data_IF_112404431627
#
_entry.id   IF_112404431627
#
_cell.length_a   1.000
_cell.length_b   1.000
_cell.length_c   1.000
_cell.angle_alpha   90.00
_cell.angle_beta   90.00
_cell.angle_gamma   90.00
#
_symmetry.space_group_name_H-M   'P 1'
#
loop_
_entity.id
_entity.type
_entity.pdbx_description
1 polymer ?
#
# COMPACT_ATOMS: atom_id res chain seq x y z
N UNK A 1 -8.98 -10.37 32.24
CA UNK A 1 -8.75 -10.97 30.92
C UNK A 1 -10.49 -10.50 30.07
N UNK A 2 -10.28 -9.82 29.09
CA UNK A 2 -11.62 -10.20 28.29
C UNK A 2 -11.50 -11.38 28.21
N UNK A 3 -13.10 -11.71 27.53
CA UNK A 3 -13.23 -13.03 26.95
C UNK A 3 -12.65 -13.45 24.74
N UNK A 4 -12.07 -12.13 24.86
CA UNK A 4 -11.45 -12.19 23.28
C UNK A 4 -10.06 -12.82 23.28
N UNK A 5 -9.75 -12.40 24.69
CA UNK A 5 -7.89 -12.82 25.16
C UNK A 5 -7.66 -14.14 25.51
N UNK A 6 -9.04 -14.64 25.88
CA UNK A 6 -8.57 -16.13 26.49
C UNK A 6 -9.60 -16.92 25.35
N UNK A 7 -10.03 -16.70 24.35
CA UNK A 7 -10.22 -17.44 23.24
C UNK A 7 -8.99 -17.63 22.35
N UNK A 8 -8.11 -15.88 22.40
CA UNK A 8 -6.99 -16.40 21.43
C UNK A 8 -5.74 -16.91 21.80
N UNK A 9 -5.79 -17.39 23.02
CA UNK A 9 -4.74 -17.47 23.54
C UNK A 9 -5.11 -19.43 23.72
N UNK A 10 -5.91 -19.69 23.46
CA UNK A 10 -7.35 -21.13 23.05
C UNK A 10 -6.09 -21.53 21.64
N UNK A 11 -6.44 -20.38 20.70
CA UNK A 11 -5.98 -20.56 19.76
C UNK A 11 -4.90 -20.69 18.96
N UNK A 12 -3.95 -19.59 19.80
CA UNK A 12 -2.31 -19.87 19.78
C UNK A 12 -1.97 -21.11 20.04
N UNK A 13 -2.03 -21.93 21.29
CA UNK A 13 -2.15 -22.92 21.84
C UNK A 13 -2.19 -23.99 20.73
N UNK A 14 -3.45 -24.18 20.12
CA UNK A 14 -3.65 -25.15 19.41
C UNK A 14 -3.30 -24.56 17.83
N UNK A 15 -2.26 -23.85 17.40
CA UNK A 15 -1.76 -23.11 16.44
C UNK A 15 -0.27 -24.08 16.89
N UNK A 16 0.65 -23.49 17.86
CA UNK A 16 1.96 -24.22 17.91
C UNK A 16 1.80 -25.68 18.36
N UNK A 17 0.92 -26.39 18.66
CA UNK A 17 0.94 -27.46 18.54
C UNK A 17 0.64 -28.37 17.55
N UNK A 18 -0.17 -27.31 16.48
CA UNK A 18 -0.22 -28.13 14.87
C UNK A 18 0.74 -28.22 14.26
N UNK A 19 1.66 -26.45 14.02
CA UNK A 19 3.00 -26.72 13.69
C UNK A 19 4.48 -27.39 14.18
N UNK A 20 4.26 -28.04 15.14
CA UNK A 20 4.93 -29.40 15.52
C UNK A 20 5.00 -30.45 14.81
N UNK A 21 3.80 -30.40 14.10
CA UNK A 21 3.60 -31.35 13.13
C UNK A 21 4.01 -31.73 11.64
N UNK A 22 4.97 -32.45 11.19
CA UNK A 22 5.63 -31.63 10.04
C UNK A 22 5.08 -32.01 8.92
N UNK A 23 5.08 -30.83 7.85
CA UNK A 23 4.17 -30.93 6.58
C UNK A 23 3.67 -31.63 6.10
N UNK A 24 4.55 -32.87 5.86
CA UNK A 24 4.35 -34.32 5.38
C UNK A 24 3.12 -35.07 6.04
N UNK A 25 3.14 -34.99 7.14
CA UNK A 25 2.51 -35.22 8.30
C UNK A 25 1.10 -34.62 8.81
N UNK A 26 0.91 -33.37 8.55
CA UNK A 26 -0.43 -32.94 9.13
C UNK A 26 -1.54 -33.46 8.17
N UNK A 27 -2.53 -33.68 8.86
CA UNK A 27 -3.95 -34.04 8.07
C UNK A 27 -5.04 -33.51 8.01
N UNK A 28 -6.31 -33.28 7.66
CA UNK A 28 -7.44 -32.42 7.24
C UNK A 28 -7.90 -32.87 8.05
N UNK A 29 -7.83 -33.46 9.16
CA UNK A 29 -8.40 -33.52 10.40
C UNK A 29 -7.79 -32.90 11.52
N UNK A 30 -6.43 -32.11 11.29
CA UNK A 30 -5.53 -31.29 12.21
C UNK A 30 -5.78 -30.28 11.63
N UNK A 31 -6.22 -29.71 10.30
CA UNK A 31 -6.58 -28.56 9.71
C UNK A 31 -7.98 -27.77 10.21
N UNK A 32 -9.07 -29.06 9.96
CA UNK A 32 -10.70 -29.22 10.45
C UNK A 32 -10.60 -28.73 11.97
N UNK A 33 -9.88 -29.36 12.94
CA UNK A 33 -9.76 -28.65 14.46
C UNK A 33 -9.39 -27.15 14.56
N UNK A 34 -8.49 -27.11 14.29
CA UNK A 34 -7.96 -25.23 13.92
C UNK A 34 -9.06 -24.23 13.47
N UNK A 35 -9.36 -24.76 12.44
CA UNK A 35 -10.58 -23.89 11.85
C UNK A 35 -12.17 -24.21 12.75
N UNK A 36 -12.29 -24.84 13.18
CA UNK A 36 -13.26 -24.82 14.32
C UNK A 36 -13.31 -24.06 15.67
N UNK A 37 -11.62 -24.29 16.17
CA UNK A 37 -11.27 -22.89 17.16
C UNK A 37 -11.07 -21.55 16.85
N UNK A 38 -11.05 -21.51 15.59
CA UNK A 38 -11.34 -19.93 14.65
C UNK A 38 -12.62 -19.91 14.70
N UNK A 39 -13.42 -20.59 14.64
CA UNK A 39 -14.83 -20.50 14.59
C UNK A 39 -15.35 -20.72 13.15
N UNK A 40 -15.01 -21.23 11.87
CA UNK A 40 -15.49 -21.57 10.57
C UNK A 40 -16.58 -22.41 10.85
N UNK A 41 -17.63 -22.07 10.25
CA UNK A 41 -18.75 -22.96 10.26
C UNK A 41 -18.98 -24.39 9.79
N UNK A 42 -18.12 -24.05 8.90
CA UNK A 42 -18.33 -25.76 7.75
C UNK A 42 -16.87 -25.80 7.34
N UNK A 43 -15.97 -26.45 8.61
CA UNK A 43 -14.47 -26.34 8.40
C UNK A 43 -14.24 -27.85 6.83
N UNK A 44 -15.07 -28.55 6.78
CA UNK A 44 -15.11 -29.65 6.20
C UNK A 44 -15.47 -29.00 4.45
N UNK A 45 -16.50 -28.19 4.02
CA UNK A 45 -16.91 -27.69 3.18
C UNK A 45 -15.56 -26.75 2.72
N UNK A 46 -14.87 -25.55 3.99
CA UNK A 46 -14.21 -25.00 3.57
C UNK A 46 -12.78 -25.59 2.99
N UNK A 47 -12.90 -26.69 3.74
CA UNK A 47 -11.20 -27.88 2.93
C UNK A 47 -11.15 -28.29 1.83
N UNK A 48 -12.91 -28.36 2.05
CA UNK A 48 -13.02 -29.31 0.16
C UNK A 48 -13.04 -28.42 -0.88
N UNK A 49 -13.21 -27.06 -1.18
CA UNK A 49 -12.84 -25.90 -1.75
C UNK A 49 -12.10 -26.61 -3.08
N UNK A 50 -12.43 -26.43 -4.21
CA UNK A 50 -11.82 -26.70 -5.83
C UNK A 50 -10.67 -26.14 -5.72
N UNK A 51 -9.90 -25.65 -4.84
CA UNK A 51 -8.43 -24.41 -5.03
C UNK A 51 -7.41 -25.15 -5.01
N UNK A 52 -6.23 -25.47 -6.33
CA UNK A 52 -5.51 -26.26 -6.08
C UNK A 52 -4.66 -26.02 -5.29
N UNK A 53 -3.97 -27.10 -4.42
CA UNK A 53 -3.29 -26.63 -3.04
C UNK A 53 -3.67 -26.72 -2.02
N UNK A 54 -5.12 -26.44 -2.12
CA UNK A 54 -5.59 -25.41 -1.26
C UNK A 54 -5.49 -25.86 0.48
N UNK A 55 -5.29 -26.62 1.24
CA UNK A 55 -4.79 -27.56 2.06
C UNK A 55 -3.01 -26.83 2.52
N UNK A 56 -2.12 -26.92 1.81
CA UNK A 56 -0.94 -25.92 1.89
C UNK A 56 -0.85 -24.45 1.81
N UNK A 57 -2.01 -24.67 1.23
CA UNK A 57 -2.29 -22.48 1.34
C UNK A 57 -2.95 -21.93 2.98
N UNK A 58 -3.61 -23.11 2.93
CA UNK A 58 -4.45 -23.30 4.69
C UNK A 58 -3.06 -23.38 5.67
N UNK A 59 -2.38 -24.11 5.34
CA UNK A 59 -1.13 -24.07 6.58
C UNK A 59 -0.30 -22.72 6.16
N UNK A 60 -0.04 -22.23 4.90
CA UNK A 60 0.78 -21.42 4.65
C UNK A 60 -0.12 -19.77 5.63
N UNK A 61 -1.53 -19.52 5.59
CA UNK A 61 -2.14 -18.94 6.16
C UNK A 61 -2.02 -18.67 7.62
N UNK A 62 -2.57 -20.03 7.82
CA UNK A 62 -2.04 -20.70 9.37
C UNK A 62 -0.48 -20.43 10.06
N UNK A 63 0.59 -20.15 9.24
CA UNK A 63 1.38 -20.13 9.57
C UNK A 63 1.92 -18.63 10.11
N UNK A 64 2.17 -18.65 11.66
CA UNK A 64 2.75 -17.60 12.46
C UNK A 64 3.96 -16.53 11.96
N UNK A 65 4.99 -17.31 11.48
CA UNK A 65 5.97 -16.97 11.00
C UNK A 65 6.29 -16.44 9.91
N UNK A 66 5.30 -16.49 8.78
CA UNK A 66 4.77 -15.96 7.67
C UNK A 66 4.28 -15.00 7.73
N UNK A 67 3.99 -13.40 7.36
CA UNK A 67 2.90 -12.09 7.14
C UNK A 67 1.79 -12.47 6.35
N UNK A 68 1.91 -13.26 5.76
CA UNK A 68 0.86 -14.05 4.81
C UNK A 68 -0.76 -13.50 5.13
N UNK A 69 -1.96 -12.82 4.77
CA UNK A 69 -3.38 -13.53 4.90
C UNK A 69 -3.87 -13.60 3.39
N UNK A 70 -2.77 -13.79 2.80
CA UNK A 70 -3.24 -14.03 1.06
C UNK A 70 -1.96 -15.05 0.52
N UNK A 71 -2.07 -16.85 0.83
CA UNK A 71 -1.65 -17.51 0.82
C UNK A 71 -0.92 -18.03 -0.62
N UNK A 72 -0.76 -16.95 -1.48
CA UNK A 72 -0.96 -17.02 -3.32
C UNK A 72 -0.04 -15.84 -4.01
N UNK A 73 0.55 -16.08 -4.75
CA UNK A 73 1.34 -14.89 -5.21
C UNK A 73 0.01 -13.84 -6.19
N UNK A 74 0.38 -12.98 -6.09
CA UNK A 74 -0.50 -11.79 -6.48
C UNK A 74 -0.84 -12.28 -7.88
N UNK A 75 0.09 -12.62 -8.97
CA UNK A 75 0.14 -12.61 -10.42
C UNK A 75 -0.84 -14.21 -10.57
N UNK A 76 -1.12 -15.62 -9.51
CA UNK A 76 -1.47 -16.49 -9.82
C UNK A 76 -3.20 -16.52 -10.59
N UNK A 77 -3.51 -16.98 -11.35
CA UNK A 77 -5.05 -17.05 -11.62
C UNK A 77 -5.66 -17.69 -10.36
N UNK A 78 -5.63 -18.09 -9.60
CA UNK A 78 -6.71 -18.59 -8.38
C UNK A 78 -6.68 -17.22 -7.35
N UNK A 79 -5.94 -16.28 -7.07
CA UNK A 79 -5.74 -15.67 -6.17
C UNK A 79 -6.90 -14.66 -5.94
N UNK A 80 -7.86 -14.54 -7.08
CA UNK A 80 -9.12 -14.03 -6.34
C UNK A 80 -9.92 -14.83 -5.45
N UNK A 81 -9.65 -16.30 -5.94
CA UNK A 81 -10.83 -17.35 -5.28
C UNK A 81 -10.04 -17.36 -4.11
N UNK A 82 -8.97 -17.90 -4.00
CA UNK A 82 -8.00 -17.97 -2.76
C UNK A 82 -8.91 -16.50 -1.53
N UNK A 83 -8.83 -15.42 -1.93
CA UNK A 83 -9.13 -14.06 -1.80
C UNK A 83 -10.67 -14.08 -1.28
N UNK A 84 -11.13 -14.56 -1.90
CA UNK A 84 -13.07 -14.79 -1.72
C UNK A 84 -12.99 -15.55 -0.57
N UNK A 85 -12.49 -16.95 -0.72
CA UNK A 85 -12.56 -18.04 0.34
C UNK A 85 -12.12 -17.38 1.90
N UNK A 86 -10.91 -16.75 1.57
CA UNK A 86 -10.38 -16.17 3.36
C UNK A 86 -11.39 -15.24 3.33
N UNK A 87 -12.02 -14.49 2.67
CA UNK A 87 -12.81 -13.47 2.97
C UNK A 87 -14.29 -13.88 3.52
N UNK A 88 -14.78 -15.32 2.66
CA UNK A 88 -16.00 -15.85 3.65
C UNK A 88 -15.85 -15.92 5.17
N UNK A 89 -14.67 -16.10 5.85
CA UNK A 89 -14.03 -16.23 7.21
C UNK A 89 -14.63 -15.65 8.39
N UNK A 90 -15.18 -16.17 8.81
CA UNK A 90 -15.47 -15.03 10.09
C UNK A 90 -14.67 -13.64 10.33
N UNK A 91 -14.82 -12.78 10.39
CA UNK A 91 -13.67 -11.64 10.75
C UNK A 91 -13.05 -12.12 12.04
N UNK A 92 -13.50 -12.65 12.93
CA UNK A 92 -12.97 -12.71 14.60
C UNK A 92 -11.72 -13.63 14.36
N UNK A 93 -11.90 -14.83 13.32
CA UNK A 93 -10.99 -15.44 12.89
C UNK A 93 -9.73 -15.05 12.23
N UNK A 94 -10.26 -13.90 10.86
CA UNK A 94 -9.24 -13.29 10.27
C UNK A 94 -8.40 -12.32 11.47
N UNK A 95 -8.63 -12.00 12.19
CA UNK A 95 -8.37 -11.05 13.66
C UNK A 95 -7.13 -11.75 14.35
N UNK A 96 -7.80 -13.26 14.55
CA UNK A 96 -7.03 -14.10 15.26
C UNK A 96 -5.86 -14.58 14.55
N UNK A 97 -5.79 -15.15 13.07
CA UNK A 97 -4.66 -15.41 12.24
C UNK A 97 -3.60 -14.09 12.14
N UNK A 98 -4.06 -13.17 11.48
CA UNK A 98 -3.43 -12.15 12.16
C UNK A 98 -2.46 -11.82 13.34
N UNK A 99 -3.66 -11.57 14.34
CA UNK A 99 -2.74 -11.69 15.51
C UNK A 99 -1.24 -12.13 15.97
N UNK A 100 -1.41 -13.80 15.31
CA UNK A 100 -1.08 -14.42 15.91
C UNK A 100 0.32 -14.52 15.23
N UNK A 101 0.06 -13.57 14.18
CA UNK A 101 1.83 -13.23 13.26
C UNK A 101 2.44 -12.32 13.67
N UNK A 102 1.93 -11.56 14.67
CA UNK A 102 2.70 -10.33 14.93
C UNK A 102 4.29 -10.21 15.59
N UNK A 103 4.12 -11.51 16.76
CA UNK A 103 5.30 -11.87 17.24
C UNK A 103 6.34 -11.95 16.68
N UNK A 104 5.95 -13.76 15.62
CA UNK A 104 7.03 -13.92 15.18
C UNK A 104 7.59 -13.55 13.87
N UNK A 105 6.80 -12.76 12.97
CA UNK A 105 7.15 -11.85 11.98
C UNK A 105 8.37 -10.55 12.68
N UNK A 106 7.67 -10.26 13.81
CA UNK A 106 8.06 -9.07 13.94
C UNK A 106 7.28 -7.84 13.80
N UNK A 107 6.11 -7.61 12.98
CA UNK A 107 5.21 -7.03 12.91
C UNK A 107 4.54 -5.85 14.01
N UNK A 108 4.39 -6.67 14.84
CA UNK A 108 4.18 -5.38 15.77
C UNK A 108 5.27 -4.12 16.23
N UNK A 109 6.06 -4.57 15.96
CA UNK A 109 7.15 -3.74 16.34
C UNK A 109 7.40 -2.34 15.03
N UNK A 110 6.97 -2.79 13.77
CA UNK A 110 7.18 -2.22 12.59
C UNK A 110 5.78 -1.31 12.70
N UNK A 111 4.46 -1.80 13.07
CA UNK A 111 3.41 -1.03 13.41
C UNK A 111 3.68 0.11 14.08
N UNK A 112 4.00 -0.33 15.38
CA UNK A 112 4.57 1.17 16.25
C UNK A 112 5.59 1.81 15.68
N UNK A 113 6.47 1.59 15.34
CA UNK A 113 7.17 2.72 14.58
C UNK A 113 6.40 3.27 13.24
N UNK A 114 5.64 3.16 12.63
CA UNK A 114 4.91 3.52 12.12
C UNK A 114 3.89 4.69 12.68
N UNK A 115 2.91 3.85 13.91
CA UNK A 115 2.40 5.36 15.04
C UNK A 115 3.32 6.24 15.01
N UNK A 116 4.08 6.38 15.46
CA UNK A 116 5.60 6.77 15.69
C UNK A 116 6.19 7.85 14.43
N UNK A 117 6.27 7.78 13.11
CA UNK A 117 6.37 8.20 12.36
C UNK A 117 4.53 9.32 12.02
N UNK A 118 3.56 8.84 12.34
CA UNK A 118 2.48 9.58 12.37
C UNK A 118 1.95 10.32 13.00
N UNK A 119 2.84 10.83 14.21
CA UNK A 119 2.90 11.52 15.29
C UNK A 119 1.81 11.04 16.11
N UNK A 120 1.65 9.61 16.34
CA UNK A 120 0.77 9.25 17.68
C UNK A 120 1.27 8.61 18.59
N UNK A 121 1.48 9.68 19.94
CA UNK A 121 2.04 9.02 21.31
C UNK A 121 2.54 7.57 21.03
N UNK A 122 3.47 7.14 21.36
CA UNK A 122 3.99 5.73 21.42
C UNK A 122 2.94 4.52 22.05
N UNK A 123 2.08 4.04 21.63
CA UNK A 123 1.30 2.81 22.53
C UNK A 123 1.75 2.02 22.58
N UNK A 124 2.09 1.98 23.89
CA UNK A 124 3.12 0.36 24.00
C UNK A 124 2.38 -0.68 23.80
N UNK A 125 0.90 -1.22 23.97
CA UNK A 125 0.32 -1.95 23.42
C UNK A 125 -0.81 -1.84 22.09
N UNK A 126 -0.85 -2.48 21.20
CA UNK A 126 -1.20 -2.79 20.22
C UNK A 126 -2.40 -3.78 20.39
N UNK A 127 -4.11 -4.00 20.19
CA UNK A 127 -4.97 -4.61 19.73
C UNK A 127 -5.51 -4.89 18.25
N UNK A 128 -5.17 -5.84 17.39
CA UNK A 128 -5.55 -5.95 15.98
C UNK A 128 -7.43 -6.30 16.17
N UNK A 129 -8.13 -5.46 16.21
CA UNK A 129 -9.59 -5.79 15.76
C UNK A 129 -10.55 -5.94 14.51
N UNK A 130 -9.72 -5.69 13.68
CA UNK A 130 -10.34 -6.04 12.02
C UNK A 130 -9.53 -6.71 10.73
N UNK A 131 -9.76 -7.17 10.04
CA UNK A 131 -8.69 -7.62 8.75
C UNK A 131 -9.55 -8.17 7.80
N UNK A 132 -9.29 -6.81 6.65
CA UNK A 132 -9.99 -7.02 5.45
C UNK A 132 -8.71 -7.06 4.41
N UNK A 133 -9.10 -8.25 3.70
CA UNK A 133 -8.16 -8.41 2.32
C UNK A 133 -9.18 -7.84 1.32
N UNK A 134 -8.47 -6.85 0.77
CA UNK A 134 -8.55 -5.38 -0.08
C UNK A 134 -8.36 -5.68 -1.92
N UNK A 135 -9.21 -5.67 -2.46
CA UNK A 135 -9.30 -5.54 -3.72
C UNK A 135 -8.45 -4.31 -4.58
N UNK A 136 -7.58 -3.93 -3.80
CA UNK A 136 -6.32 -3.32 -4.69
C UNK A 136 -5.34 -4.05 -5.17
N UNK A 137 -4.82 -3.10 -6.46
CA UNK A 137 -3.54 -3.92 -7.52
C UNK A 137 -2.39 -4.72 -6.14
N UNK A 138 -2.58 -3.70 -5.52
CA UNK A 138 -1.37 -4.54 -4.27
C UNK A 138 -1.90 -5.65 -3.37
N UNK A 139 -3.04 -5.52 -3.68
CA UNK A 139 -3.85 -7.19 -2.81
C UNK A 139 -3.71 -7.03 -1.26
N UNK A 140 -3.28 -5.51 -1.00
CA UNK A 140 -3.36 -5.15 0.37
C UNK A 140 -4.28 -6.23 1.38
N UNK A 141 -3.16 -6.43 2.75
CA UNK A 141 -4.02 -6.71 3.82
C UNK A 141 -4.47 -5.09 4.60
N UNK A 142 -5.70 -4.90 4.39
CA UNK A 142 -6.12 -3.34 5.53
C UNK A 142 -6.40 -4.17 6.77
N UNK A 143 -5.66 -3.78 7.91
CA UNK A 143 -5.99 -3.92 9.26
C UNK A 143 -6.27 -2.97 10.15
N UNK A 144 -7.33 -2.71 10.74
CA UNK A 144 -7.97 -2.31 12.30
C UNK A 144 -7.01 -2.21 13.23
N UNK A 145 -6.03 -1.48 14.16
CA UNK A 145 -5.64 -1.98 15.11
C UNK A 145 -5.98 -0.32 16.20
N UNK A 146 -6.59 -1.09 17.39
CA UNK A 146 -6.52 -0.28 18.66
C UNK A 146 -5.28 -0.01 19.99
N UNK A 147 -5.30 0.98 19.87
CA UNK A 147 -4.32 1.55 20.92
C UNK A 147 -4.69 1.44 22.58
N UNK A 148 -3.83 1.41 23.27
CA UNK A 148 -4.22 1.69 24.59
C UNK A 148 -4.99 2.22 25.25
N UNK A 149 -5.03 3.23 24.34
CA UNK A 149 -6.03 4.58 24.65
C UNK A 149 -7.11 4.11 23.97
N UNK A 150 -7.28 3.28 23.49
CA UNK A 150 -8.77 2.97 22.52
C UNK A 150 -9.08 3.82 21.38
N UNK A 151 -7.88 4.06 21.10
CA UNK A 151 -7.87 4.94 19.33
C UNK A 151 -7.54 3.95 18.32
N UNK A 152 -8.70 4.31 17.02
CA UNK A 152 -8.22 3.33 16.11
C UNK A 152 -7.49 3.77 14.74
N UNK A 153 -6.69 3.04 14.50
CA UNK A 153 -5.61 3.02 12.91
C UNK A 153 -6.37 1.87 12.10
N UNK A 154 -6.42 2.75 10.59
CA UNK A 154 -6.74 1.85 10.13
C UNK A 154 -5.04 1.30 9.08
N UNK A 155 -4.26 0.22 8.68
CA UNK A 155 -3.28 0.49 8.13
C UNK A 155 -2.68 -0.89 7.04
N UNK A 156 -2.33 -0.32 5.78
CA UNK A 156 -1.66 -1.45 5.17
C UNK A 156 -1.12 -1.59 5.26
N UNK A 157 -1.25 -3.65 5.21
CA UNK A 157 0.37 -4.41 4.89
C UNK A 157 0.29 -4.56 3.49
N UNK A 158 1.75 -3.99 2.55
CA UNK A 158 1.79 -4.30 1.36
C UNK A 158 2.31 -5.47 1.30
N UNK A 159 2.73 -6.19 0.66
CA UNK A 159 3.68 -7.32 -0.29
C UNK A 159 4.52 -6.77 -1.64
N UNK A 160 3.80 -5.64 -2.34
CA UNK A 160 4.01 -4.94 -3.87
C UNK A 160 4.73 -3.92 -3.55
N UNK A 161 6.53 -4.14 -4.38
CA UNK A 161 7.31 -2.77 -4.59
C UNK A 161 7.41 -2.48 -3.28
N UNK A 162 7.59 -2.83 -2.24
CA UNK A 162 7.97 -2.93 -0.82
C UNK A 162 9.22 -1.84 -1.28
N UNK A 163 10.60 -2.24 -1.52
CA UNK A 163 11.86 -1.38 -1.71
C UNK A 163 11.69 0.04 -2.06
N UNK A 164 11.08 0.01 -3.35
CA UNK A 164 10.95 0.94 -4.26
C UNK A 164 10.22 2.51 -3.66
N UNK A 165 7.91 1.84 -3.11
CA UNK A 165 7.56 2.67 -2.33
C UNK A 165 8.43 3.63 -0.79
N UNK A 166 9.28 2.36 -0.26
CA UNK A 166 10.29 3.01 0.86
C UNK A 166 11.23 4.24 0.31
N UNK A 167 11.77 3.63 -0.62
CA UNK A 167 13.23 4.79 -0.97
C UNK A 167 11.97 5.70 -1.73
N UNK A 168 10.74 5.71 -2.36
CA UNK A 168 9.91 6.49 -2.55
C UNK A 168 9.89 7.73 -1.52
N UNK A 169 8.92 7.17 -0.62
CA UNK A 169 8.53 7.70 0.73
C UNK A 169 9.02 9.15 1.25
N UNK A 170 10.69 8.55 1.15
CA UNK A 170 11.39 9.79 1.79
C UNK A 170 12.04 10.74 0.78
N UNK A 171 11.17 10.95 -0.21
CA UNK A 171 11.68 11.86 -1.32
C UNK A 171 10.56 13.41 -1.24
N UNK A 172 9.69 13.14 -0.96
CA UNK A 172 8.55 14.20 -1.04
C UNK A 172 8.81 14.96 -0.23
N UNK A 173 9.18 14.47 1.42
CA UNK A 173 9.50 15.79 1.93
C UNK A 173 11.07 16.63 1.85
N UNK A 174 11.83 15.92 1.30
CA UNK A 174 13.04 16.80 0.39
C UNK A 174 12.84 18.07 -0.03
N UNK A 175 11.61 18.41 -0.94
CA UNK A 175 10.99 18.89 -2.00
C UNK A 175 9.78 20.01 -1.75
N UNK A 176 9.27 19.59 -0.15
CA UNK A 176 7.84 20.43 0.34
C UNK A 176 6.75 19.45 0.08
N UNK A 177 6.72 18.52 -0.97
CA UNK A 177 5.47 17.86 -1.05
C UNK A 177 5.08 17.20 -0.20
N UNK A 178 3.99 16.68 0.26
CA UNK A 178 2.91 15.85 1.43
C UNK A 178 3.25 13.89 0.92
N UNK A 179 3.67 13.59 1.67
CA UNK A 179 3.50 12.11 1.67
C UNK A 179 2.89 11.25 2.95
N UNK A 180 2.50 10.22 2.69
CA UNK A 180 2.14 9.36 3.66
C UNK A 180 3.23 8.86 4.59
N UNK A 181 3.24 8.17 5.36
CA UNK A 181 4.36 7.71 6.17
C UNK A 181 4.51 6.00 5.87
N UNK A 182 5.70 5.92 5.70
CA UNK A 182 5.76 4.13 5.80
C UNK A 182 6.51 3.43 6.35
N UNK A 183 6.76 2.14 6.67
CA UNK A 183 7.57 1.85 7.13
C UNK A 183 7.98 0.42 6.47
N UNK A 184 9.31 -0.01 5.95
CA UNK A 184 10.02 -0.86 5.28
C UNK A 184 9.80 -2.16 6.42
N UNK A 185 10.11 -3.07 6.53
CA UNK A 185 9.99 -4.24 7.27
C UNK A 185 10.31 -5.75 6.84
N UNK A 186 11.41 -6.16 7.09
CA UNK A 186 12.04 -7.70 6.71
C UNK A 186 11.80 -8.62 7.66
N UNK A 187 10.71 -9.91 7.41
CA UNK A 187 10.33 -10.55 8.47
C UNK A 187 11.43 -11.48 8.61
N UNK A 188 12.05 -12.08 9.66
CA UNK A 188 13.07 -13.31 10.25
C UNK A 188 12.88 -14.42 8.84
N UNK A 189 12.16 -14.51 8.43
CA UNK A 189 12.05 -15.46 6.88
C UNK A 189 12.29 -15.06 6.00
N UNK A 190 12.74 -13.38 5.49
CA UNK A 190 12.84 -12.87 4.18
C UNK A 190 12.32 -12.48 3.83
N UNK A 191 10.95 -11.79 4.45
CA UNK A 191 9.64 -11.78 3.80
C UNK A 191 9.99 -10.26 3.93
N UNK A 192 9.55 -9.57 2.87
CA UNK A 192 9.25 -7.85 2.15
C UNK A 192 8.01 -7.69 2.80
N UNK A 193 8.11 -6.79 3.46
CA UNK A 193 6.34 -5.81 3.77
C UNK A 193 7.03 -4.62 3.77
N UNK A 194 5.72 -3.82 3.11
CA UNK A 194 5.41 -2.49 3.44
C UNK A 194 4.26 -1.70 4.40
N UNK A 195 4.88 -0.98 5.40
CA UNK A 195 3.37 -0.89 6.25
C UNK A 195 3.14 0.46 6.46
N UNK A 196 1.82 0.99 6.01
CA UNK A 196 1.47 2.08 5.63
C UNK A 196 -0.27 2.93 6.17
N UNK A 197 -0.39 3.75 6.15
CA UNK A 197 -1.30 4.77 6.97
C UNK A 197 -2.48 4.11 5.66
N UNK A 198 -3.98 3.64 5.76
CA UNK A 198 -5.33 3.66 5.26
C UNK A 198 -5.29 5.68 4.78
N UNK A 199 -5.25 5.66 3.82
CA UNK A 199 -5.08 6.98 3.15
C UNK A 199 -6.89 7.99 3.92
N UNK A 200 -6.21 9.15 4.44
CA UNK A 200 -7.60 10.36 4.32
C UNK A 200 -7.82 10.73 3.32
N UNK A 201 -9.20 10.91 3.09
CA UNK A 201 -9.60 11.73 2.08
C UNK A 201 -10.18 11.02 0.66
N UNK A 202 -10.28 11.64 -0.50
CA UNK A 202 -10.93 11.27 -1.75
C UNK A 202 -9.70 10.99 -2.45
N UNK A 203 -9.93 9.43 -3.30
CA UNK A 203 -9.69 9.28 -4.29
C UNK A 203 -10.33 9.87 -5.56
N UNK A 204 -9.05 11.03 -6.20
CA UNK A 204 -9.68 11.90 -7.30
C UNK A 204 -9.96 10.76 -8.44
N UNK A 205 -9.47 10.05 -8.17
CA UNK A 205 -9.60 8.91 -10.46
C UNK A 205 -10.83 7.76 -10.15
N UNK A 206 -10.82 7.43 -8.67
CA UNK A 206 -11.54 5.91 -8.35
C UNK A 206 -12.34 6.55 -7.99
N UNK A 207 -13.16 7.57 -6.47
CA UNK A 207 -14.08 7.80 -6.17
C UNK A 207 -15.35 8.01 -7.25
N UNK A 208 -16.75 7.36 -7.30
CA UNK A 208 -17.19 7.61 -8.09
C UNK A 208 -18.51 8.46 -7.74
N UNK A 209 -18.56 8.54 -6.65
CA UNK A 209 -19.43 9.95 -5.91
C UNK A 209 -19.17 11.34 -5.76
N UNK A 210 -17.63 11.56 -6.36
CA UNK A 210 -17.58 13.04 -6.58
C UNK A 210 -18.49 13.54 -7.83
N UNK A 211 -19.43 14.97 -6.91
CA UNK A 211 -20.35 15.35 -7.88
C UNK A 211 -19.64 16.47 -8.71
N UNK A 212 -19.80 17.04 -9.65
CA UNK A 212 -19.51 17.93 -11.20
C UNK A 212 -19.20 19.53 -10.19
N UNK A 213 -20.11 19.49 -9.24
CA UNK A 213 -20.19 20.54 -8.70
C UNK A 213 -18.57 21.11 -7.76
N UNK A 214 -18.41 19.71 -7.15
CA UNK A 214 -17.42 19.61 -6.16
C UNK A 214 -15.73 19.82 -7.28
N UNK A 215 -15.72 19.26 -8.56
CA UNK A 215 -14.57 19.12 -9.43
C UNK A 215 -14.98 20.40 -9.90
N UNK A 216 -15.52 21.20 -10.02
CA UNK A 216 -15.47 22.46 -10.70
C UNK A 216 -14.84 23.78 -9.59
N UNK A 217 -15.28 23.43 -7.97
CA UNK A 217 -14.53 24.34 -6.79
C UNK A 217 -13.27 23.77 -6.25
N UNK A 218 -13.11 22.55 -6.68
CA UNK A 218 -11.93 22.16 -5.69
C UNK A 218 -10.63 21.77 -6.70
N UNK A 219 -10.68 21.60 -8.17
CA UNK A 219 -10.18 21.15 -9.03
C UNK A 219 -8.51 22.05 -9.34
N UNK A 220 -8.60 23.09 -8.71
CA UNK A 220 -7.42 24.14 -8.89
C UNK A 220 -6.57 24.01 -7.98
N UNK A 221 -6.60 23.47 -6.82
CA UNK A 221 -5.71 22.40 -5.87
C UNK A 221 -5.19 21.60 -6.15
N UNK A 222 -6.14 20.78 -6.71
CA UNK A 222 -6.11 19.12 -7.35
C UNK A 222 -5.42 19.31 -7.95
N UNK A 223 -5.45 19.78 -9.11
CA UNK A 223 -4.23 20.22 -10.55
C UNK A 223 -2.90 20.50 -9.81
N UNK A 224 -2.98 21.59 -9.92
CA UNK A 224 -1.89 22.02 -9.02
C UNK A 224 -1.28 20.91 -7.67
N UNK A 225 -1.58 20.31 -6.99
CA UNK A 225 -0.88 18.97 -6.27
C UNK A 225 -0.75 18.03 -6.70
N UNK A 226 -1.07 17.64 -8.09
CA UNK A 226 -0.89 16.53 -8.76
C UNK A 226 0.28 16.58 -9.52
N UNK A 227 0.04 18.16 -10.59
CA UNK A 227 1.04 18.36 -11.44
C UNK A 227 2.59 18.45 -10.11
N UNK A 228 2.73 18.94 -9.15
CA UNK A 228 3.75 18.63 -8.13
C UNK A 228 4.36 17.47 -7.93
N UNK A 229 3.61 16.87 -7.80
CA UNK A 229 3.50 15.15 -7.53
C UNK A 229 4.33 14.18 -8.70
N UNK A 230 3.39 14.88 -10.03
CA UNK A 230 3.94 14.27 -11.29
C UNK A 230 5.35 14.96 -11.12
N UNK A 231 5.90 15.71 -11.07
CA UNK A 231 7.27 16.36 -11.60
C UNK A 231 8.19 15.80 -10.71
N UNK A 232 7.84 15.56 -9.37
CA UNK A 232 8.63 14.57 -8.14
C UNK A 232 8.89 13.08 -9.42
N UNK A 233 7.90 12.40 -9.71
CA UNK A 233 7.67 11.39 -10.16
C UNK A 233 8.14 10.98 -11.29
N UNK A 234 8.17 11.78 -12.69
CA UNK A 234 8.76 12.07 -13.68
C UNK A 234 10.49 11.91 -13.50
N UNK A 235 10.60 12.63 -12.69
CA UNK A 235 12.32 12.90 -12.16
C UNK A 235 12.91 11.54 -11.94
N UNK A 236 12.56 10.61 -11.28
CA UNK A 236 12.76 9.36 -10.53
C UNK A 236 12.48 7.99 -11.47
N UNK A 237 11.11 8.52 -12.54
CA UNK A 237 10.76 7.59 -12.94
C UNK A 237 9.56 7.00 -12.59
N UNK A 238 8.49 7.39 -11.85
CA UNK A 238 7.63 6.56 -10.73
C UNK A 238 6.76 5.98 -12.29
N UNK A 239 6.26 4.45 -11.99
CA UNK A 239 5.18 3.80 -13.15
C UNK A 239 4.00 3.86 -12.34
N UNK A 240 2.95 4.77 -12.75
CA UNK A 240 1.93 5.08 -12.06
C UNK A 240 0.65 4.51 -12.66
N UNK A 241 -0.43 3.99 -11.83
CA UNK A 241 -1.20 3.46 -12.09
C UNK A 241 -3.08 4.36 -12.18
N UNK A 242 -3.42 4.11 -12.36
CA UNK A 242 -5.16 4.90 -12.69
C UNK A 242 -5.61 4.96 -10.68
N UNK A 243 -5.77 5.66 -10.45
CA UNK A 243 -6.24 6.00 -9.01
C UNK A 243 -5.00 6.24 -7.92
N UNK A 244 -4.34 7.04 -8.39
CA UNK A 244 -2.80 6.96 -7.27
C UNK A 244 -2.85 8.44 -7.12
N UNK A 245 -3.75 9.30 -6.97
CA UNK A 245 -3.90 10.44 -6.70
C UNK A 245 -5.25 10.47 -5.19
N UNK A 246 -4.37 10.57 -4.25
CA UNK A 246 -5.44 11.49 -2.53
C UNK A 246 -5.41 12.67 -2.21
N UNK A 247 -6.54 13.42 -2.38
CA UNK A 247 -7.32 14.87 -1.96
C UNK A 247 -7.67 14.82 -0.56
N UNK A 248 -6.62 14.99 0.51
CA UNK A 248 -7.41 15.08 1.70
C UNK A 248 -7.51 16.18 2.24
N UNK A 249 -8.20 16.35 3.42
CA UNK A 249 -9.18 16.95 4.15
C UNK A 249 -8.31 18.30 4.13
N UNK A 250 -6.94 18.56 4.70
CA UNK A 250 -6.32 19.67 4.83
C UNK A 250 -5.81 20.18 3.18
N UNK A 251 -6.39 19.69 2.10
CA UNK A 251 -5.88 20.24 0.91
C UNK A 251 -4.28 19.65 0.35
N UNK A 252 -3.88 18.92 0.51
CA UNK A 252 -3.08 18.32 0.05
C UNK A 252 -3.55 17.31 -0.69
N UNK A 253 -2.58 16.56 -1.92
CA UNK A 253 -2.71 16.09 -2.62
C UNK A 253 -1.42 15.04 -2.48
N UNK A 254 -1.45 13.73 -2.08
CA UNK A 254 -0.56 12.61 -1.69
C UNK A 254 -0.51 11.68 -3.24
N UNK A 255 0.72 11.52 -3.42
CA UNK A 255 0.67 10.43 -4.05
C UNK A 255 0.46 8.72 -3.82
N UNK A 256 0.00 7.80 -4.08
CA UNK A 256 -0.37 6.91 -3.31
C UNK A 256 -0.03 5.43 -4.12
N UNK A 257 0.76 4.49 -4.14
CA UNK A 257 0.72 2.99 -4.41
C UNK A 257 1.34 3.72 -6.13
N UNK A 258 2.25 3.36 -5.78
CA UNK A 258 3.23 3.48 -6.82
C UNK A 258 3.52 1.98 -7.30
N UNK A 259 3.58 1.91 -8.72
CA UNK A 259 3.71 0.85 -9.12
C UNK A 259 5.24 -0.38 -8.78
N UNK A 260 5.87 0.55 -9.46
CA UNK A 260 7.46 0.95 -10.13
C UNK A 260 8.21 2.35 -9.61
N UNK A 261 9.25 2.11 -9.40
CA UNK A 261 9.92 3.43 -9.74
C UNK A 261 11.75 3.16 -10.82
N UNK A 262 12.15 3.85 -11.12
CA UNK A 262 13.00 4.10 -12.28
C UNK A 262 13.06 3.75 -13.16
N UNK A 263 11.63 3.87 -13.68
CA UNK A 263 11.43 3.71 -15.04
C UNK A 263 12.29 4.84 -16.29
N UNK A 264 13.26 5.09 -16.48
CA UNK A 264 13.70 5.87 -16.57
C UNK A 264 14.10 5.87 -18.06
N UNK A 265 13.53 5.52 -18.79
CA UNK A 265 13.65 4.87 -20.16
C UNK A 265 12.56 6.12 -20.81
N UNK A 266 12.63 6.54 -22.13
CA UNK A 266 11.54 7.74 -23.22
C UNK A 266 10.69 6.96 -23.34
N UNK A 267 10.34 5.78 -23.42
CA UNK A 267 9.07 4.78 -23.82
C UNK A 267 7.80 4.42 -22.99
N UNK A 268 8.11 4.95 -21.41
CA UNK A 268 7.65 4.74 -20.30
C UNK A 268 6.43 5.18 -20.43
N UNK A 269 5.13 4.08 -20.28
CA UNK A 269 3.62 4.44 -20.59
C UNK A 269 3.28 4.74 -19.69
N UNK A 270 2.71 6.10 -19.70
CA UNK A 270 1.47 6.45 -19.15
C UNK A 270 0.80 6.06 -18.98
N UNK A 271 -0.19 4.93 -18.20
CA UNK A 271 -1.28 4.33 -18.32
C UNK A 271 -2.51 4.84 -17.76
N UNK A 272 -2.29 6.09 -17.77
CA UNK A 272 -3.58 7.21 -17.50
C UNK A 272 -3.52 8.16 -17.99
N UNK A 273 -4.99 8.87 -17.79
CA UNK A 273 -5.17 10.18 -18.37
C UNK A 273 -4.41 11.43 -17.41
N UNK A 274 -3.56 12.59 -17.85
CA UNK A 274 -3.79 13.29 -17.08
C UNK A 274 -4.74 13.93 -16.22
N UNK A 275 -4.36 14.54 -15.08
CA UNK A 275 -5.66 15.20 -14.21
C UNK A 275 -6.18 15.97 -15.15
N UNK A 276 -5.91 17.07 -15.72
CA UNK A 276 -6.35 18.21 -16.48
C UNK A 276 -7.15 17.59 -17.60
N UNK A 277 -6.96 16.71 -18.25
CA UNK A 277 -7.68 16.15 -19.15
C UNK A 277 -9.37 15.24 -18.58
N UNK A 278 -8.80 14.18 -17.60
CA UNK A 278 -9.66 13.76 -16.46
C UNK A 278 -10.90 14.30 -15.87
N UNK A 279 -10.69 15.70 -15.33
CA UNK A 279 -11.92 15.85 -14.57
C UNK A 279 -12.66 17.02 -14.97
N UNK A 280 -12.26 17.89 -16.67
CA UNK A 280 -13.20 18.19 -17.20
C UNK A 280 -14.67 16.90 -18.03
N UNK A 281 -13.79 16.16 -18.54
CA UNK A 281 -14.55 14.73 -18.49
C UNK A 281 -15.58 14.59 -18.18
N UNK A 282 -15.42 14.51 -16.52
CA UNK A 282 -15.76 14.15 -15.51
C UNK A 282 -17.03 15.18 -15.42
N UNK A 283 -16.58 16.26 -15.23
CA UNK A 283 -17.51 17.48 -14.74
C UNK A 283 -18.29 17.86 -15.91
N UNK A 284 -18.27 18.01 -17.24
CA UNK A 284 -18.99 18.31 -18.54
C UNK A 284 -18.66 16.86 -19.26
N UNK A 285 -19.94 15.81 -18.99
CA UNK A 285 -19.27 14.61 -20.10
C UNK A 285 -20.44 15.32 -21.12
N UNK A 286 -21.07 16.18 -21.60
CA UNK A 286 -21.66 16.07 -22.97
C UNK A 286 -21.44 17.76 -23.41
N UNK A 287 -21.23 18.44 -22.37
CA UNK A 287 -20.64 19.94 -22.86
C UNK A 287 -19.02 20.14 -23.20
N UNK A 288 -18.68 20.22 -24.77
CA UNK A 288 -17.63 19.98 -25.12
C UNK A 288 -16.96 21.75 -25.16
N UNK A 289 -17.58 22.27 -25.34
CA UNK A 289 -17.10 24.04 -24.98
C UNK A 289 -16.89 24.36 -23.57
N UNK A 290 -17.34 23.58 -22.65
CA UNK A 290 -17.12 23.91 -21.45
C UNK A 290 -15.87 23.13 -20.92
N UNK A 291 -16.23 21.97 -21.49
CA UNK A 291 -14.64 20.81 -21.11
C UNK A 291 -13.34 21.30 -21.66
N UNK A 292 -13.24 21.63 -22.94
CA UNK A 292 -12.01 22.60 -23.60
C UNK A 292 -11.63 23.44 -22.74
N UNK A 293 -12.71 24.52 -22.64
CA UNK A 293 -12.25 25.73 -21.36
C UNK A 293 -12.07 25.65 -20.61
N UNK A 294 -12.32 24.63 -19.43
CA UNK A 294 -11.90 23.77 -18.05
C UNK A 294 -10.39 23.01 -18.57
N UNK A 295 -10.44 22.33 -19.33
CA UNK A 295 -9.08 21.98 -19.82
C UNK A 295 -7.99 22.91 -19.81
N UNK A 296 -8.38 23.57 -20.74
CA UNK A 296 -7.32 24.47 -21.21
C UNK A 296 -6.58 26.00 -19.72
N UNK A 297 -7.55 25.76 -18.86
CA UNK A 297 -7.37 26.70 -17.79
C UNK A 297 -6.70 25.84 -16.39
N UNK A 298 -6.86 24.14 -16.38
CA UNK A 298 -6.34 23.58 -15.92
C UNK A 298 -5.08 22.80 -16.20
N UNK A 299 -4.62 22.90 -17.30
CA UNK A 299 -3.30 22.72 -18.41
C UNK A 299 -2.73 23.91 -18.06
N UNK A 300 -2.75 25.15 -17.70
CA UNK A 300 -2.30 25.99 -17.88
C UNK A 300 -1.73 26.31 -16.44
N UNK A 301 -2.94 25.84 -15.12
CA UNK A 301 -2.38 25.71 -13.68
C UNK A 301 -1.26 24.41 -13.25
N UNK A 302 -1.56 23.26 -14.08
CA UNK A 302 -0.55 22.15 -14.18
C UNK A 302 0.63 22.30 -14.60
N UNK A 303 0.90 23.06 -15.45
CA UNK A 303 1.97 23.63 -16.21
C UNK A 303 3.24 24.72 -15.16
N UNK A 304 2.08 25.78 -14.55
CA UNK A 304 2.49 26.64 -14.02
C UNK A 304 3.32 26.08 -12.60
N UNK A 305 2.87 24.90 -12.02
CA UNK A 305 2.90 24.35 -10.96
C UNK A 305 4.12 22.81 -11.00
N UNK A 306 4.02 22.57 -12.24
CA UNK A 306 5.05 21.41 -12.46
C UNK A 306 5.97 22.10 -12.37
N UNK A 307 6.15 22.77 -13.44
CA UNK A 307 7.81 24.38 -13.64
C UNK A 307 8.00 24.18 -12.54
N UNK A 308 7.18 24.90 -11.48
CA UNK A 308 7.66 25.83 -10.39
C UNK A 308 8.13 24.71 -9.08
N UNK A 309 7.52 23.11 -9.43
CA UNK A 309 8.41 22.06 -8.86
C UNK A 309 9.40 22.08 -9.27
N UNK A 310 9.64 21.07 -10.69
CA UNK A 310 11.06 21.30 -10.85
C UNK A 310 11.93 22.41 -11.15
N UNK A 311 12.11 23.61 -10.31
CA UNK A 311 13.12 24.42 -9.69
C UNK A 311 13.46 24.07 -8.46
N UNK A 312 12.22 24.28 -7.58
CA UNK A 312 12.54 23.25 -6.63
C UNK A 312 13.34 22.23 -6.36
N UNK A 313 12.72 21.01 -7.24
CA UNK A 313 13.56 19.95 -7.13
C UNK A 313 15.01 20.21 -7.66
N UNK A 314 14.90 20.76 -9.09
CA UNK A 314 16.41 21.20 -9.26
C UNK A 314 17.53 21.97 -8.29
N UNK A 315 16.65 22.97 -7.40
CA UNK A 315 17.40 23.56 -6.24
C UNK A 315 17.59 22.82 -4.65
N UNK A 316 16.88 21.44 -4.52
CA UNK A 316 17.25 20.95 -3.47
C UNK A 316 18.06 19.39 -4.00
N UNK A 317 18.38 19.40 -5.36
CA UNK A 317 19.33 18.69 -5.81
C UNK A 317 20.25 17.54 -4.85
N UNK A 318 21.14 18.61 -4.21
CA UNK A 318 22.17 17.85 -3.23
C UNK A 318 21.43 17.31 -2.21
N UNK A 319 20.23 17.40 -1.69
CA UNK A 319 19.92 16.82 -0.63
C UNK A 319 19.27 15.38 -1.44
N UNK A 320 18.00 15.54 -2.47
CA UNK A 320 18.29 14.10 -3.07
C UNK A 320 19.25 13.27 -3.37
N UNK A 321 20.27 13.63 -3.68
CA UNK A 321 21.19 12.79 -4.08
C UNK A 321 22.07 12.31 -2.90
N UNK A 322 21.95 12.60 -1.78
CA UNK A 322 22.33 12.56 -0.74
C UNK A 322 21.86 11.45 -0.02
N UNK A 323 20.47 11.51 -0.29
CA UNK A 323 19.43 10.87 0.07
C UNK A 323 19.70 9.16 -0.71
N UNK A 324 19.18 9.27 -1.98
CA UNK A 324 19.64 8.51 -2.99
C UNK A 324 20.66 7.69 -2.61
N UNK A 325 21.85 7.93 -2.29
CA UNK A 325 23.25 7.62 -2.00
C UNK A 325 23.24 6.52 -0.50
N UNK A 326 22.41 7.25 0.48
CA UNK A 326 22.11 6.27 1.92
C UNK A 326 21.35 5.24 1.55
N UNK A 327 20.22 5.72 0.43
CA UNK A 327 19.53 4.39 0.28
C UNK A 327 20.17 3.35 -1.07
N UNK A 328 21.62 3.45 -1.21
CA UNK A 328 22.01 2.79 -2.38
C UNK A 328 22.05 1.11 -2.64
N UNK A 329 22.24 0.92 -1.41
CA UNK A 329 21.85 -0.81 -1.26
C UNK A 329 20.27 -1.28 -1.83
N UNK A 330 18.91 -0.64 -0.59
CA UNK A 330 17.90 -0.63 -1.71
C UNK A 330 17.42 -0.47 -3.23
N UNK A 331 18.17 0.64 -3.60
CA UNK A 331 17.84 0.74 -4.79
C UNK A 331 18.81 -0.33 -6.22
N UNK A 332 19.52 -0.61 -5.40
CA UNK A 332 20.89 -2.02 -6.25
C UNK A 332 19.67 -2.96 -6.11
N UNK A 333 19.43 -3.10 -4.58
CA UNK A 333 18.47 -4.29 -5.07
C UNK A 333 17.13 -4.59 -5.57
N UNK A 334 16.29 -3.34 -5.77
CA UNK A 334 15.18 -2.95 -6.48
C UNK A 334 15.56 -2.89 -7.66
N UNK A 335 16.09 -2.54 -8.01
CA UNK A 335 16.44 -2.26 -10.08
C UNK A 335 17.30 -3.49 -10.12
N UNK A 336 18.46 -3.65 -9.45
CA UNK A 336 19.23 -4.63 -10.06
C UNK A 336 20.84 -4.45 -11.33
N UNK A 337 20.51 -2.60 -11.11
CA UNK A 337 20.94 -1.71 -11.89
C UNK A 337 22.46 -1.55 -11.07
N UNK A 338 23.76 -1.04 -11.64
CA UNK A 338 24.45 0.09 -11.29
C UNK A 338 23.84 1.05 -10.50
N UNK A 339 24.10 1.50 -8.82
CA UNK A 339 23.50 3.06 -8.20
C UNK A 339 23.75 3.92 -9.16
N UNK A 340 25.16 4.20 -9.29
CA UNK A 340 25.68 5.29 -10.12
C UNK A 340 24.86 5.65 -11.74
N UNK A 341 25.06 4.37 -12.36
CA UNK A 341 23.93 4.54 -13.40
C UNK A 341 22.35 4.98 -13.17
N UNK A 342 21.87 4.40 -12.84
CA UNK A 342 19.98 5.12 -11.79
C UNK A 342 20.24 6.53 -11.63
N UNK A 343 21.38 6.81 -10.56
CA UNK A 343 21.19 8.22 -9.92
C UNK A 343 21.82 9.36 -11.54
N UNK A 344 22.55 9.11 -12.23
CA UNK A 344 23.17 9.92 -13.70
C UNK A 344 21.82 9.80 -14.12
N UNK A 345 21.22 8.93 -14.94
CA UNK A 345 19.77 9.04 -15.47
C UNK A 345 18.67 9.92 -14.68
N UNK A 346 18.81 9.81 -13.37
CA UNK A 346 17.96 10.78 -12.68
C UNK A 346 17.98 11.98 -12.87
N UNK A 347 19.22 12.11 -12.65
CA UNK A 347 20.08 13.82 -12.54
C UNK A 347 20.15 14.27 -13.75
N UNK A 348 20.23 13.59 -15.27
CA UNK A 348 19.72 13.92 -16.45
C UNK A 348 18.94 14.35 -16.48
N UNK A 349 17.72 14.04 -16.30
CA UNK A 349 16.07 14.43 -16.13
C UNK A 349 15.69 15.54 -15.22
N UNK A 350 16.12 15.57 -14.15
CA UNK A 350 16.12 16.55 -13.47
C UNK A 350 16.89 18.17 -13.99
N UNK A 351 17.57 17.81 -14.47
CA UNK A 351 18.61 19.00 -15.11
C UNK A 351 18.10 19.52 -17.09
N UNK A 352 17.65 18.41 -17.65
CA UNK A 352 17.23 18.18 -18.76
C UNK A 352 16.07 19.21 -19.53
N UNK A 353 14.98 19.46 -18.07
CA UNK A 353 13.64 20.24 -17.80
C UNK A 353 14.04 21.94 -18.36
N UNK A 354 15.59 22.10 -18.22
CA UNK A 354 15.42 23.39 -18.24
C UNK A 354 16.04 23.94 -19.23
#
# INVERSE_FOLDING_TARGET
MSPGHADFAGYERALRRYFRISAAERKTKDREKILKVLGVDNPQEFLGMHIPLWEAKIDELLDPSSTDMLPISISHSYVNWVRGAIRMMPGSARVKIFSSKLKDTGLKKAILQLLSRMGKNAARDIEVVDVELVEKVHKDTLFTIKDGAGKKYRIYLSRFGCVGEYVYAGLPGLVGLPALPVVYHLSPQGEEVLLKPKEEGINIYLDENIPPSRILKESDWWVEGAARQDALGDCVGTALRYGHYVADPGKQVVMIDNIELFHLEEEDVRIFEPIHEFLPKRAYPEDGAKRTALQNRMQKAYDQAYNDQMRIIAGEWSEIERYLIEMRRHVRTYTGEVFETVLAKIKARVFAQR
#
